data_IF_880111926013
#
_entry.id   IF_880111926013
#
_cell.length_a   1.000
_cell.length_b   1.000
_cell.length_c   1.000
_cell.angle_alpha   90.00
_cell.angle_beta   90.00
_cell.angle_gamma   90.00
#
_symmetry.space_group_name_H-M   'P 1'
#
loop_
_entity.id
_entity.type
_entity.pdbx_description
1 polymer ?
#
# COMPACT_ATOMS: atom_id res chain seq x y z
N UNK A 1 11.62 48.85 38.74
CA UNK A 1 11.49 47.82 37.99
C UNK A 1 12.22 48.19 36.19
N UNK A 2 13.46 47.99 35.66
CA UNK A 2 14.05 48.41 34.48
C UNK A 2 13.43 48.73 33.45
N UNK A 3 12.63 49.34 32.42
CA UNK A 3 12.09 48.95 31.28
C UNK A 3 12.95 48.69 30.12
N UNK A 4 14.35 48.56 30.26
CA UNK A 4 14.98 48.25 28.94
C UNK A 4 14.91 46.33 29.86
N UNK A 5 15.64 46.16 31.15
CA UNK A 5 14.91 44.67 31.57
C UNK A 5 14.44 43.92 31.04
N UNK A 6 13.01 44.23 31.40
CA UNK A 6 11.55 44.10 30.70
C UNK A 6 11.30 43.79 29.32
N UNK A 7 11.83 44.26 28.55
CA UNK A 7 11.79 44.66 27.37
C UNK A 7 12.55 43.50 26.50
N UNK A 8 14.05 43.48 27.43
CA UNK A 8 15.21 42.56 27.07
C UNK A 8 14.77 41.42 27.04
N UNK A 9 13.99 40.54 28.41
CA UNK A 9 13.06 39.39 28.61
C UNK A 9 12.36 39.11 27.73
N UNK A 10 11.13 39.72 27.42
CA UNK A 10 10.37 39.72 26.64
C UNK A 10 10.53 39.32 24.95
N UNK A 11 11.36 39.70 24.43
CA UNK A 11 12.33 40.06 23.27
C UNK A 11 12.86 38.33 23.28
N UNK A 12 13.61 37.85 24.67
CA UNK A 12 14.19 36.66 24.28
C UNK A 12 13.47 35.39 24.35
N UNK A 13 12.47 35.98 25.24
CA UNK A 13 10.93 34.49 25.45
C UNK A 13 10.58 34.10 23.69
N UNK A 14 9.96 35.33 23.49
CA UNK A 14 9.43 35.25 22.20
C UNK A 14 9.92 34.53 20.95
N UNK A 15 11.74 34.69 21.09
CA UNK A 15 12.37 34.37 19.90
C UNK A 15 12.83 32.59 20.42
N UNK A 16 12.80 32.86 21.36
CA UNK A 16 13.08 31.06 21.96
C UNK A 16 11.05 30.39 21.27
N UNK A 17 10.13 30.78 21.81
CA UNK A 17 8.84 30.03 21.24
C UNK A 17 9.48 30.38 19.75
N UNK A 18 9.73 30.96 19.16
CA UNK A 18 9.57 31.23 17.16
C UNK A 18 10.21 29.90 17.23
N UNK A 19 11.38 29.62 17.79
CA UNK A 19 12.00 28.81 17.65
C UNK A 19 11.74 27.43 17.15
N UNK A 20 11.25 27.19 18.93
CA UNK A 20 10.54 26.24 19.33
C UNK A 20 9.25 25.67 18.63
N UNK A 21 8.74 26.75 18.23
CA UNK A 21 7.51 26.85 17.58
C UNK A 21 7.97 26.08 15.76
N UNK A 22 9.27 26.40 15.77
CA UNK A 22 10.22 26.16 14.02
C UNK A 22 10.60 25.12 14.05
N UNK A 23 11.08 24.67 15.15
CA UNK A 23 11.60 23.01 15.41
C UNK A 23 10.46 22.23 15.24
N UNK A 24 9.44 22.30 15.92
CA UNK A 24 7.72 21.63 15.74
C UNK A 24 7.87 21.74 14.51
N UNK A 25 7.24 22.53 13.77
CA UNK A 25 6.78 22.44 12.33
C UNK A 25 7.57 22.30 11.63
N UNK A 26 8.82 21.93 11.88
CA UNK A 26 9.86 20.99 10.64
C UNK A 26 9.70 19.95 11.17
N UNK A 27 9.86 19.42 12.13
CA UNK A 27 9.35 17.81 12.57
C UNK A 27 8.22 18.09 11.80
N UNK A 28 7.22 18.14 12.21
CA UNK A 28 5.85 17.84 11.51
C UNK A 28 5.86 18.06 9.83
N UNK A 29 6.35 19.38 8.88
CA UNK A 29 6.61 18.51 7.49
C UNK A 29 7.64 17.78 7.39
N UNK A 30 8.55 17.11 8.19
CA UNK A 30 8.95 16.03 7.88
C UNK A 30 8.44 14.57 7.59
N UNK A 31 6.96 15.26 8.45
CA UNK A 31 5.87 13.68 8.53
C UNK A 31 5.34 14.00 7.28
N UNK A 32 5.50 14.49 6.15
CA UNK A 32 4.82 14.55 4.84
C UNK A 32 5.56 13.74 3.90
N UNK A 33 4.70 13.01 2.97
CA UNK A 33 4.54 12.32 2.32
C UNK A 33 5.98 11.37 1.37
N UNK A 34 6.26 10.59 2.09
CA UNK A 34 6.42 9.34 1.39
C UNK A 34 5.82 7.83 1.67
N UNK A 35 4.03 8.32 1.14
CA UNK A 35 2.99 7.15 1.35
C UNK A 35 3.10 5.65 0.92
N UNK A 36 2.29 4.97 1.50
CA UNK A 36 2.92 3.85 0.92
C UNK A 36 2.04 3.88 -0.55
N UNK A 37 2.05 3.28 -1.32
CA UNK A 37 1.49 3.17 -2.37
C UNK A 37 1.00 1.33 -2.77
N UNK A 38 -0.31 1.13 -2.87
CA UNK A 38 -0.01 -0.27 -3.54
C UNK A 38 -1.07 -0.06 -4.69
N UNK A 39 -0.27 -0.89 -5.49
CA UNK A 39 -0.20 -0.51 -7.23
C UNK A 39 -0.36 -2.27 -7.66
N UNK A 40 -0.85 -2.51 -9.21
CA UNK A 40 -0.55 -3.53 -10.26
C UNK A 40 0.35 -3.04 -11.41
N UNK A 41 1.34 -4.24 -10.99
CA UNK A 41 2.31 -3.83 -11.75
C UNK A 41 2.64 -5.21 -12.82
N UNK A 42 2.74 -5.47 -14.49
CA UNK A 42 2.98 -3.80 -14.92
C UNK A 42 1.28 -3.50 -14.71
N UNK A 43 1.14 -1.78 -15.05
CA UNK A 43 0.19 -1.08 -14.68
C UNK A 43 -1.42 -1.46 -16.06
N UNK A 44 -0.03 -1.71 -17.16
CA UNK A 44 -0.84 -1.85 -18.23
C UNK A 44 -0.70 -3.46 -19.08
N UNK A 45 -1.30 -4.44 -18.79
CA UNK A 45 -1.35 -5.91 -19.42
C UNK A 45 -1.29 -6.08 -20.88
N UNK A 46 -1.37 -6.86 -21.52
CA UNK A 46 -1.90 -6.89 -23.05
C UNK A 46 -1.63 -8.71 -23.11
N UNK A 47 -2.35 -8.95 -23.92
CA UNK A 47 -2.21 -10.45 -23.82
C UNK A 47 -3.57 -11.16 -24.90
N UNK A 48 -3.20 -12.17 -25.89
CA UNK A 48 -4.12 -12.70 -26.74
C UNK A 48 -4.91 -13.87 -25.97
N UNK A 49 -6.46 -14.03 -26.95
CA UNK A 49 -7.55 -14.59 -26.22
C UNK A 49 -6.55 -16.13 -26.64
N UNK A 50 -6.92 -16.59 -25.59
CA UNK A 50 -6.37 -18.24 -25.16
C UNK A 50 -4.71 -18.41 -24.15
N UNK A 51 -4.58 -17.12 -23.75
CA UNK A 51 -3.17 -16.64 -23.32
C UNK A 51 -3.38 -16.53 -21.52
N UNK A 52 -2.57 -16.88 -20.90
CA UNK A 52 -2.23 -16.88 -19.74
C UNK A 52 -1.75 -15.52 -19.76
N UNK A 53 -2.16 -14.51 -18.39
CA UNK A 53 -1.56 -13.33 -17.92
C UNK A 53 -1.27 -13.50 -16.68
N UNK A 54 -0.36 -12.57 -15.84
CA UNK A 54 0.13 -12.50 -14.65
C UNK A 54 0.25 -10.85 -14.51
N UNK A 55 -0.13 -10.46 -13.29
CA UNK A 55 0.00 -9.56 -12.64
C UNK A 55 0.38 -9.28 -11.33
N UNK A 56 0.60 -8.92 -10.60
CA UNK A 56 1.43 -8.08 -9.45
C UNK A 56 1.08 -7.50 -8.89
N UNK A 57 0.28 -7.52 -7.77
CA UNK A 57 -0.38 -6.44 -6.37
C UNK A 57 1.01 -6.45 -5.85
N UNK A 58 1.24 -5.28 -5.56
CA UNK A 58 2.27 -4.50 -5.23
C UNK A 58 2.70 -3.57 -4.01
N UNK A 59 3.31 -3.48 -3.36
CA UNK A 59 3.06 -2.28 -2.81
C UNK A 59 4.87 -1.32 -2.77
N UNK A 60 4.80 -0.16 -2.51
CA UNK A 60 5.76 0.69 -2.18
C UNK A 60 5.67 1.81 -0.91
N UNK A 61 7.03 1.82 -1.08
CA UNK A 61 7.40 3.02 0.42
C UNK A 61 6.51 2.86 1.27
N UNK A 62 6.26 1.35 2.24
CA UNK A 62 5.45 1.05 2.93
C UNK A 62 6.47 1.16 4.36
N UNK A 63 6.34 1.97 5.52
CA UNK A 63 6.70 1.42 6.73
C UNK A 63 6.51 0.50 7.83
N UNK A 64 7.04 -0.19 7.84
CA UNK A 64 6.31 -1.52 9.06
C UNK A 64 4.78 -2.32 8.75
N UNK A 65 4.85 -2.85 7.48
CA UNK A 65 4.31 -3.50 7.29
C UNK A 65 3.83 -4.86 7.92
N UNK A 66 2.89 -5.30 8.82
CA UNK A 66 2.70 -6.42 9.25
C UNK A 66 1.64 -7.09 8.60
N UNK A 67 0.06 -6.49 8.37
CA UNK A 67 -0.67 -7.40 7.59
C UNK A 67 -1.60 -6.38 6.56
N UNK A 68 -1.97 -7.36 5.38
CA UNK A 68 -2.85 -6.32 4.69
C UNK A 68 -3.73 -6.91 4.04
N UNK A 69 -4.76 -6.00 3.26
CA UNK A 69 -5.91 -7.31 2.68
C UNK A 69 -6.12 -5.69 1.34
N UNK A 70 -6.37 -6.29 0.57
CA UNK A 70 -6.91 -6.15 -0.92
C UNK A 70 -8.05 -6.79 -1.56
N UNK A 71 -9.15 -5.89 -2.12
CA UNK A 71 -9.85 -6.90 -3.23
C UNK A 71 -9.86 -5.96 -4.47
N UNK A 72 -8.83 -7.01 -5.73
CA UNK A 72 -9.27 -7.03 -6.76
C UNK A 72 -10.41 -7.20 -7.70
N UNK A 73 -11.05 -6.22 -8.55
CA UNK A 73 -12.07 -6.72 -9.36
C UNK A 73 -11.74 -6.73 -10.70
N UNK A 74 -12.46 -7.19 -11.58
CA UNK A 74 -12.28 -7.56 -12.95
C UNK A 74 -13.53 -7.42 -13.77
N UNK A 75 -13.28 -7.25 -15.22
CA UNK A 75 -14.41 -7.83 -16.20
C UNK A 75 -14.42 -8.97 -16.71
N UNK A 76 -15.09 -10.04 -15.24
CA UNK A 76 -15.14 -11.63 -15.85
C UNK A 76 -15.49 -12.07 -17.72
N UNK A 77 -16.41 -11.41 -18.36
CA UNK A 77 -16.60 -11.53 -19.50
C UNK A 77 -15.13 -11.40 -20.04
N UNK A 78 -13.93 -10.71 -19.90
CA UNK A 78 -12.97 -10.59 -20.35
C UNK A 78 -11.82 -11.64 -20.27
N UNK A 79 -11.89 -11.90 -18.31
CA UNK A 79 -10.47 -12.37 -18.14
C UNK A 79 -11.00 -13.11 -17.21
N UNK A 80 -10.88 -14.75 -17.08
CA UNK A 80 -11.02 -15.81 -15.94
C UNK A 80 -9.57 -16.08 -15.30
N UNK A 81 -10.18 -15.93 -13.63
CA UNK A 81 -9.11 -16.00 -12.82
C UNK A 81 -8.54 -17.42 -13.22
N UNK A 82 -7.05 -17.64 -12.78
CA UNK A 82 -6.72 -18.53 -12.96
C UNK A 82 -6.37 -19.17 -11.50
N UNK A 83 -5.15 -18.37 -11.09
CA UNK A 83 -4.74 -18.73 -9.66
C UNK A 83 -3.95 -17.70 -8.70
N UNK A 84 -4.14 -17.75 -7.69
CA UNK A 84 -3.22 -15.95 -6.94
C UNK A 84 -1.91 -16.93 -6.08
N UNK A 85 -0.82 -16.53 -5.69
CA UNK A 85 0.04 -16.86 -5.45
C UNK A 85 0.39 -15.56 -4.57
N UNK A 86 0.90 -15.93 -3.16
CA UNK A 86 1.60 -15.62 -1.88
C UNK A 86 2.95 -14.35 -2.48
N UNK A 87 3.08 -13.41 -2.60
CA UNK A 87 4.18 -12.46 -2.72
C UNK A 87 5.30 -12.44 -1.90
N UNK A 88 6.38 -12.47 -1.92
CA UNK A 88 7.75 -12.35 -1.39
C UNK A 88 7.75 -11.50 -0.04
N UNK A 89 7.12 -10.14 -0.32
CA UNK A 89 7.29 -9.21 1.19
C UNK A 89 7.52 -9.72 2.08
N UNK A 90 6.35 -10.15 2.76
CA UNK A 90 6.51 -10.56 3.88
C UNK A 90 6.86 -11.87 4.07
N UNK A 91 6.84 -13.28 3.12
CA UNK A 91 7.14 -14.00 3.36
C UNK A 91 8.27 -14.87 3.40
N UNK A 92 9.62 -13.54 2.79
CA UNK A 92 10.94 -14.16 3.10
C UNK A 92 11.05 -13.40 4.46
N UNK A 93 10.63 -12.57 4.99
CA UNK A 93 11.05 -12.28 6.66
C UNK A 93 10.31 -13.03 7.71
N UNK A 94 9.21 -14.05 7.65
CA UNK A 94 8.90 -14.55 8.86
C UNK A 94 7.48 -15.27 8.22
N UNK A 95 7.29 -16.22 9.55
CA UNK A 95 5.74 -17.29 8.94
C UNK A 95 4.55 -16.34 8.50
N UNK A 96 4.06 -16.58 7.74
CA UNK A 96 2.67 -15.77 7.11
C UNK A 96 1.37 -16.76 7.54
N UNK A 97 0.24 -15.86 7.24
CA UNK A 97 -0.98 -16.46 7.19
C UNK A 97 -1.48 -16.24 6.04
N UNK A 98 -1.79 -16.37 4.84
CA UNK A 98 -2.25 -16.00 3.47
C UNK A 98 -3.46 -16.32 3.27
N UNK A 99 -4.73 -15.71 2.55
CA UNK A 99 -5.56 -16.43 2.72
C UNK A 99 -6.42 -15.66 1.53
N UNK A 100 -7.17 -16.17 0.51
CA UNK A 100 -8.19 -15.66 -0.42
C UNK A 100 -9.67 -16.24 -0.44
N UNK A 101 -9.97 -14.77 -0.76
CA UNK A 101 -11.78 -15.78 -1.43
C UNK A 101 -12.25 -14.94 -2.66
N UNK A 102 -12.40 -15.67 -3.61
CA UNK A 102 -13.13 -15.76 -5.14
C UNK A 102 -14.23 -15.65 -4.83
N UNK A 103 -14.36 -14.48 -6.16
CA UNK A 103 -15.81 -14.76 -6.42
C UNK A 103 -16.38 -14.33 -7.70
N UNK A 104 -16.83 -15.42 -8.54
CA UNK A 104 -17.02 -15.62 -10.10
C UNK A 104 -17.71 -14.38 -10.53
N UNK A 105 -18.06 -13.90 -10.04
CA UNK A 105 -18.69 -12.10 -10.16
C UNK A 105 -17.53 -11.35 -10.57
N UNK A 106 -16.08 -11.93 -10.94
CA UNK A 106 -14.83 -10.87 -10.93
C UNK A 106 -14.62 -10.47 -10.24
N UNK A 107 -14.27 -10.91 -8.74
CA UNK A 107 -13.49 -10.26 -7.78
C UNK A 107 -13.04 -11.01 -7.14
N UNK A 108 -11.90 -10.97 -6.65
CA UNK A 108 -10.44 -11.81 -5.91
C UNK A 108 -10.41 -10.36 -4.32
N UNK A 109 -10.56 -11.39 -2.98
CA UNK A 109 -10.30 -10.54 -1.90
C UNK A 109 -9.08 -11.31 -1.23
N UNK A 110 -7.93 -10.75 -1.09
CA UNK A 110 -6.90 -11.67 -0.27
C UNK A 110 -5.94 -10.55 0.79
N UNK A 111 -6.01 -11.42 1.37
CA UNK A 111 -5.44 -10.53 2.77
C UNK A 111 -4.16 -11.79 3.45
N UNK A 112 -2.96 -11.10 3.93
CA UNK A 112 -1.86 -11.34 4.47
C UNK A 112 -1.67 -10.66 6.29
N UNK A 113 -0.95 -11.48 7.16
CA UNK A 113 -0.27 -10.72 8.19
C UNK A 113 1.03 -12.19 8.53
N UNK A 114 2.18 -11.23 8.82
CA UNK A 114 2.96 -12.04 9.54
C UNK A 114 2.74 -12.69 11.08
N UNK A 115 2.79 -13.92 11.67
CA UNK A 115 2.50 -14.81 12.74
C UNK A 115 3.69 -14.42 13.45
N UNK A 116 3.09 -13.94 14.92
CA UNK A 116 3.82 -13.69 15.94
C UNK A 116 4.39 -12.04 16.37
N UNK A 117 5.38 -12.45 17.31
CA UNK A 117 5.83 -10.89 18.42
C UNK A 117 6.86 -10.95 17.42
N UNK A 118 6.78 -10.30 15.96
CA UNK A 118 7.35 -9.81 15.51
C UNK A 118 7.77 -8.05 14.63
N UNK A 119 8.47 -7.70 13.97
CA UNK A 119 8.36 -6.83 13.61
C UNK A 119 8.02 -6.64 12.24
N UNK A 120 7.21 -5.46 11.67
CA UNK A 120 6.80 -4.91 10.46
C UNK A 120 7.81 -4.72 9.85
N UNK A 121 7.60 -4.96 8.37
CA UNK A 121 8.51 -5.02 7.07
C UNK A 121 8.32 -3.82 6.28
N UNK A 122 9.64 -2.86 6.54
CA UNK A 122 9.44 -1.58 5.53
C UNK A 122 9.94 -1.58 4.35
N UNK A 123 9.63 -1.04 3.42
CA UNK A 123 10.15 -1.12 1.93
C UNK A 123 9.23 -1.30 0.67
N UNK A 124 9.90 -2.12 -0.39
CA UNK A 124 8.68 -2.01 -1.64
C UNK A 124 8.81 -3.31 -1.65
N UNK A 125 7.93 -3.89 -2.85
CA UNK A 125 7.77 -5.37 -3.30
C UNK A 125 6.25 -6.04 -3.32
N UNK A 126 6.17 -7.10 -3.74
CA UNK A 126 5.41 -8.02 -3.90
C UNK A 126 4.45 -8.73 -2.97
N UNK A 127 3.19 -8.40 -2.97
CA UNK A 127 2.15 -8.86 -2.06
C UNK A 127 1.43 -9.72 -2.63
N UNK A 128 1.27 -10.18 -3.58
CA UNK A 128 0.44 -11.09 -4.60
C UNK A 128 0.74 -11.15 -6.07
N UNK A 129 0.81 -12.15 -6.48
CA UNK A 129 0.68 -12.76 -8.01
C UNK A 129 -0.57 -13.21 -8.16
N UNK A 130 -1.40 -12.65 -9.31
CA UNK A 130 -2.42 -13.32 -10.03
C UNK A 130 -2.36 -13.56 -11.60
N UNK A 131 -2.51 -14.32 -11.84
CA UNK A 131 -3.15 -15.19 -12.94
C UNK A 131 -4.11 -15.30 -13.60
N UNK A 132 -4.35 -14.59 -14.49
CA UNK A 132 -5.86 -14.72 -15.71
C UNK A 132 -6.04 -15.38 -16.74
N UNK A 133 -6.57 -16.04 -17.08
CA UNK A 133 -6.79 -16.54 -18.53
C UNK A 133 -7.21 -15.69 -19.51
N UNK A 134 -7.22 -15.34 -20.57
CA UNK A 134 -7.82 -14.77 -21.40
C UNK A 134 -8.79 -15.04 -21.86
N UNK A 135 -9.91 -14.86 -21.77
CA UNK A 135 -11.34 -15.68 -22.54
C UNK A 135 -11.84 -14.77 -23.50
N UNK A 136 -11.92 -13.58 -23.85
CA UNK A 136 -12.44 -12.88 -24.76
C UNK A 136 -11.87 -11.79 -25.41
N UNK A 137 -12.46 -11.48 -25.95
CA UNK A 137 -11.45 -10.03 -26.74
C UNK A 137 -11.89 -8.96 -25.74
N UNK A 138 -11.15 -8.18 -25.56
CA UNK A 138 -11.64 -6.56 -25.02
C UNK A 138 -11.00 -6.12 -23.93
N UNK A 139 -11.45 -5.04 -23.06
CA UNK A 139 -10.84 -4.14 -22.25
C UNK A 139 -11.43 -5.11 -20.64
N UNK A 140 -10.69 -4.89 -19.54
CA UNK A 140 -10.51 -5.26 -18.24
C UNK A 140 -9.87 -4.27 -17.54
N UNK A 141 -10.87 -3.88 -16.67
CA UNK A 141 -10.36 -2.68 -15.69
C UNK A 141 -9.58 -3.29 -14.46
N UNK A 142 -8.60 -3.32 -13.99
CA UNK A 142 -8.42 -4.21 -12.84
C UNK A 142 -7.76 -3.17 -11.79
N UNK A 143 -9.22 -3.15 -11.32
CA UNK A 143 -9.11 -2.43 -9.61
C UNK A 143 -9.45 -3.32 -8.41
N UNK A 144 -8.29 -1.76 -7.66
CA UNK A 144 -7.99 -2.49 -5.94
C UNK A 144 -8.69 -1.54 -5.23
N UNK A 145 -9.62 -2.14 -4.49
CA UNK A 145 -10.51 -1.88 -3.48
C UNK A 145 -10.97 -1.99 -2.99
N UNK A 146 -11.33 -1.10 -1.41
CA UNK A 146 -11.33 -2.29 0.03
C UNK A 146 -10.13 -2.33 0.62
N UNK A 147 -8.65 -1.93 0.58
CA UNK A 147 -7.09 -2.07 0.68
C UNK A 147 -7.20 -1.64 2.36
N UNK A 148 -6.58 -2.40 3.29
CA UNK A 148 -6.15 -1.94 4.57
C UNK A 148 -4.71 -2.34 3.99
N UNK A 149 -3.80 -1.34 5.16
CA UNK A 149 -2.66 -1.70 5.42
C UNK A 149 -2.46 -1.88 7.50
N UNK A 150 -1.87 -2.43 7.81
CA UNK A 150 -1.96 -2.16 9.43
C UNK A 150 0.08 -2.37 9.51
N UNK A 151 0.44 -1.85 10.83
CA UNK A 151 1.73 -1.54 11.28
C UNK A 151 1.70 -3.20 12.52
N UNK A 152 3.35 -3.12 12.88
CA UNK A 152 3.37 -3.99 14.02
C UNK A 152 2.91 -3.67 15.51
N UNK A 153 1.84 -2.28 15.56
CA UNK A 153 1.24 -1.95 16.31
C UNK A 153 -0.58 -2.10 16.23
N UNK A 154 -0.64 -2.73 15.31
CA UNK A 154 -1.96 -3.05 14.55
C UNK A 154 -3.01 -1.39 14.35
N UNK A 155 -1.60 -0.27 13.86
CA UNK A 155 -2.46 1.17 13.45
C UNK A 155 -2.83 0.66 12.30
N UNK A 156 -3.50 1.75 11.58
CA UNK A 156 -3.82 1.34 10.07
C UNK A 156 -2.91 2.20 9.62
N UNK A 157 -2.02 1.84 8.36
CA UNK A 157 -0.97 2.23 7.38
C UNK A 157 -1.54 3.37 6.15
N UNK A 158 -1.98 4.69 6.39
CA UNK A 158 -2.58 5.33 5.23
C UNK A 158 -1.59 5.51 4.05
N UNK A 159 -2.74 5.00 2.91
CA UNK A 159 -2.24 4.55 1.86
C UNK A 159 -2.78 5.63 0.71
N UNK A 160 -1.77 4.82 -1.02
CA UNK A 160 -2.46 5.70 -2.18
C UNK A 160 -3.15 4.20 -2.59
N UNK A 161 -3.59 4.11 -4.10
CA UNK A 161 -4.00 3.05 -4.73
C UNK A 161 -3.86 3.68 -6.02
N UNK A 162 -3.12 2.64 -7.10
CA UNK A 162 -3.21 2.88 -8.28
C UNK A 162 -3.57 1.38 -8.86
N UNK A 163 -4.68 1.89 -10.02
CA UNK A 163 -5.19 0.53 -10.31
C UNK A 163 -4.36 0.34 -11.51
N UNK A 164 -4.79 -0.97 -12.35
CA UNK A 164 -4.14 -1.51 -13.56
C UNK A 164 -5.32 -1.65 -14.96
N UNK A 165 -4.65 -2.07 -16.00
CA UNK A 165 -5.90 -2.43 -17.03
C UNK A 165 -5.43 -3.63 -18.03
N UNK A 166 -5.84 -4.30 -18.66
CA UNK A 166 -5.72 -5.23 -19.31
C UNK A 166 -6.41 -4.68 -20.69
N UNK A 167 -5.90 -5.20 -21.55
CA UNK A 167 -5.91 -4.92 -23.39
C UNK A 167 -5.58 -6.58 -23.72
N UNK A 168 -7.03 -6.66 -24.72
CA UNK A 168 -6.47 -7.76 -26.00
C UNK A 168 -5.60 -6.64 -26.95
#
# INVERSE_FOLDING_TARGET
>A
MNKKLVVGTSAAVICILVVAIAFICLDYFKKTETGATIYISPQTVRGAIGQHITINISISNVADLYGWQVKLEWNPQVLNFNSVTEGSFLKNHGQTFFSQKFSETGSLVLDCTLIGDVQGISGSGTLATVEFYVKEEGTSQLRLSETFLVDSSENLIPHTVKNGQFTT
#
